data_IF_977167868718
#
_entry.id   IF_977167868718
#
_cell.length_a   1.000
_cell.length_b   1.000
_cell.length_c   1.000
_cell.angle_alpha   90.00
_cell.angle_beta   90.00
_cell.angle_gamma   90.00
#
_symmetry.space_group_name_H-M   'P 1'
#
loop_
_entity.id
_entity.type
_entity.pdbx_description
1 polymer ?
2 non-polymer ?
3 non-polymer ?
4 water ?
#
# COMPACT_ATOMS: atom_id res chain seq x y z
N UNK A 10 17.36 0.14 -21.73
CA UNK A 10 17.28 -0.30 -20.34
C UNK A 10 17.98 -1.64 -20.17
N UNK A 11 18.90 -1.71 -19.20
CA UNK A 11 19.51 -2.99 -18.85
C UNK A 11 18.42 -3.95 -18.37
N UNK A 12 17.23 -3.40 -18.13
CA UNK A 12 16.04 -4.19 -17.88
C UNK A 12 15.64 -4.95 -19.15
N UNK A 13 16.58 -5.04 -20.10
CA UNK A 13 16.42 -5.86 -21.31
C UNK A 13 17.06 -7.24 -21.09
N UNK A 14 16.37 -8.07 -20.31
CA UNK A 14 16.87 -9.38 -19.88
C UNK A 14 16.57 -10.50 -20.89
N UNK A 15 16.02 -10.13 -22.04
CA UNK A 15 15.68 -11.08 -23.08
C UNK A 15 16.87 -11.93 -23.57
N UNK A 16 18.09 -11.46 -23.29
CA UNK A 16 19.31 -12.09 -23.82
C UNK A 16 19.93 -13.20 -22.96
N UNK A 17 19.67 -13.18 -21.66
CA UNK A 17 20.23 -14.16 -20.72
C UNK A 17 19.63 -15.56 -20.87
N UNK A 18 19.19 -16.15 -19.75
CA UNK A 18 18.62 -17.50 -19.79
C UNK A 18 17.29 -17.66 -19.02
N UNK A 19 16.98 -18.90 -18.66
CA UNK A 19 15.61 -19.25 -18.32
C UNK A 19 15.21 -19.15 -16.83
N UNK A 20 14.03 -18.57 -16.58
CA UNK A 20 13.44 -18.61 -15.27
C UNK A 20 13.16 -20.05 -14.89
N UNK A 21 12.38 -20.74 -15.71
CA UNK A 21 12.03 -22.14 -15.44
C UNK A 21 13.26 -23.01 -15.24
N UNK A 22 14.43 -22.52 -15.64
CA UNK A 22 15.68 -23.23 -15.43
C UNK A 22 16.10 -23.21 -13.97
N UNK A 23 15.85 -22.09 -13.30
CA UNK A 23 16.37 -21.88 -11.96
C UNK A 23 15.33 -21.99 -10.86
N UNK A 24 14.06 -22.06 -11.25
CA UNK A 24 12.97 -22.12 -10.29
C UNK A 24 11.94 -23.19 -10.64
N UNK A 25 11.28 -23.69 -9.59
CA UNK A 25 10.20 -24.64 -9.71
C UNK A 25 8.91 -23.84 -9.51
N UNK A 26 8.01 -23.85 -10.50
CA UNK A 26 6.75 -23.13 -10.39
C UNK A 26 5.68 -23.91 -9.61
N UNK A 27 5.11 -23.24 -8.62
CA UNK A 27 4.08 -23.86 -7.78
C UNK A 27 2.71 -23.24 -8.05
N UNK A 28 1.96 -22.92 -7.01
CA UNK A 28 0.58 -22.51 -7.22
C UNK A 28 0.44 -21.01 -7.36
N UNK A 29 -0.63 -20.59 -8.02
CA UNK A 29 -1.03 -19.20 -8.06
C UNK A 29 -1.26 -18.73 -6.64
N UNK A 30 -0.98 -17.46 -6.36
CA UNK A 30 -1.28 -16.88 -5.07
C UNK A 30 -2.00 -15.55 -5.23
N UNK A 31 -2.27 -15.17 -6.48
CA UNK A 31 -2.99 -13.94 -6.78
C UNK A 31 -3.18 -13.83 -8.29
N UNK A 32 -4.31 -13.28 -8.73
CA UNK A 32 -4.58 -13.21 -10.16
C UNK A 32 -5.23 -11.89 -10.59
N UNK A 33 -4.82 -11.43 -11.78
CA UNK A 33 -5.40 -10.26 -12.42
C UNK A 33 -5.47 -10.52 -13.93
N UNK A 34 -5.94 -9.54 -14.69
CA UNK A 34 -6.15 -9.72 -16.13
C UNK A 34 -4.85 -9.78 -16.92
N UNK A 35 -3.87 -9.00 -16.51
CA UNK A 35 -2.60 -8.92 -17.22
C UNK A 35 -1.40 -9.32 -16.35
N UNK A 36 -1.67 -9.93 -15.20
CA UNK A 36 -0.59 -10.54 -14.41
C UNK A 36 -1.07 -11.56 -13.41
N UNK A 37 -0.15 -12.40 -12.96
CA UNK A 37 -0.41 -13.50 -12.05
C UNK A 37 0.76 -13.65 -11.08
N UNK A 38 0.47 -13.91 -9.81
CA UNK A 38 1.51 -14.21 -8.82
C UNK A 38 1.45 -15.69 -8.48
N UNK A 39 2.57 -16.39 -8.65
CA UNK A 39 2.69 -17.77 -8.24
C UNK A 39 3.77 -17.87 -7.19
N UNK A 40 3.71 -18.94 -6.38
CA UNK A 40 4.80 -19.26 -5.46
C UNK A 40 5.82 -20.10 -6.21
N UNK A 41 7.09 -20.02 -5.81
CA UNK A 41 8.12 -20.79 -6.50
C UNK A 41 9.30 -21.22 -5.61
N UNK A 42 10.06 -22.19 -6.10
CA UNK A 42 11.20 -22.70 -5.35
C UNK A 42 12.50 -22.60 -6.13
N UNK A 43 13.48 -21.93 -5.54
CA UNK A 43 14.80 -21.83 -6.13
C UNK A 43 15.44 -23.21 -6.10
N UNK A 44 15.51 -23.86 -7.26
CA UNK A 44 15.93 -25.26 -7.33
C UNK A 44 17.21 -25.57 -6.54
N UNK A 45 18.22 -24.73 -6.68
CA UNK A 45 19.54 -24.98 -6.09
C UNK A 45 19.60 -24.88 -4.56
N UNK A 46 18.72 -24.09 -3.96
CA UNK A 46 18.76 -23.86 -2.52
C UNK A 46 17.49 -24.32 -1.79
N UNK A 47 16.48 -24.69 -2.56
CA UNK A 47 15.20 -25.13 -1.99
C UNK A 47 14.43 -24.05 -1.24
N UNK A 48 14.85 -22.80 -1.41
CA UNK A 48 14.20 -21.69 -0.74
C UNK A 48 13.02 -21.15 -1.55
N UNK A 49 12.02 -20.65 -0.85
CA UNK A 49 10.76 -20.23 -1.43
C UNK A 49 10.76 -18.78 -1.85
N UNK A 50 10.02 -18.48 -2.90
CA UNK A 50 9.84 -17.11 -3.34
C UNK A 50 8.47 -16.90 -3.98
N UNK A 51 8.13 -15.64 -4.19
CA UNK A 51 6.97 -15.27 -5.00
C UNK A 51 7.49 -14.84 -6.36
N UNK A 52 6.66 -14.95 -7.37
CA UNK A 52 7.03 -14.48 -8.68
C UNK A 52 5.79 -13.97 -9.39
N UNK A 53 5.74 -12.67 -9.60
CA UNK A 53 4.69 -12.07 -10.39
C UNK A 53 5.10 -12.25 -11.84
N UNK A 54 4.23 -12.88 -12.62
CA UNK A 54 4.46 -13.05 -14.04
C UNK A 54 3.59 -12.04 -14.78
N UNK A 55 4.18 -11.26 -15.66
CA UNK A 55 3.45 -10.16 -16.31
C UNK A 55 3.37 -10.27 -17.83
N UNK A 56 2.16 -10.24 -18.36
CA UNK A 56 1.95 -10.32 -19.81
C UNK A 56 2.41 -9.04 -20.50
N UNK A 57 3.46 -9.18 -21.31
CA UNK A 57 4.10 -8.06 -21.99
C UNK A 57 3.24 -7.44 -23.08
N UNK A 58 2.28 -8.20 -23.60
CA UNK A 58 1.43 -7.73 -24.68
C UNK A 58 0.21 -7.02 -24.13
N UNK A 59 0.08 -7.03 -22.81
CA UNK A 59 -1.05 -6.40 -22.15
C UNK A 59 -0.63 -5.19 -21.33
N UNK A 60 0.57 -5.24 -20.78
CA UNK A 60 1.06 -4.14 -19.95
C UNK A 60 2.58 -4.01 -20.02
N UNK A 61 3.07 -2.79 -19.81
CA UNK A 61 4.51 -2.56 -19.72
C UNK A 61 4.91 -2.46 -18.26
N UNK A 62 5.73 -3.40 -17.81
CA UNK A 62 6.09 -3.51 -16.39
C UNK A 62 7.35 -2.72 -16.04
N UNK A 63 7.86 -1.96 -16.99
CA UNK A 63 9.16 -1.31 -16.81
C UNK A 63 9.18 -0.38 -15.61
N UNK A 64 8.15 0.45 -15.44
CA UNK A 64 8.15 1.37 -14.32
C UNK A 64 8.05 0.67 -12.96
N UNK A 65 7.22 -0.36 -12.86
CA UNK A 65 7.15 -1.13 -11.64
C UNK A 65 8.54 -1.69 -11.29
N UNK A 66 9.15 -2.39 -12.24
CA UNK A 66 10.45 -3.04 -12.01
C UNK A 66 11.57 -2.07 -11.62
N UNK A 67 11.59 -0.90 -12.24
CA UNK A 67 12.62 0.09 -11.94
C UNK A 67 12.49 0.59 -10.51
N UNK A 68 11.23 0.83 -10.13
CA UNK A 68 10.91 1.32 -8.81
C UNK A 68 11.32 0.27 -7.80
N UNK A 69 11.01 -1.00 -8.10
CA UNK A 69 11.45 -2.09 -7.24
C UNK A 69 12.98 -2.22 -7.19
N UNK A 70 13.64 -1.98 -8.30
CA UNK A 70 15.10 -2.04 -8.36
C UNK A 70 15.76 -0.92 -7.57
N UNK A 71 15.23 0.29 -7.67
CA UNK A 71 15.81 1.42 -6.94
C UNK A 71 15.45 1.47 -5.45
N UNK A 72 14.22 1.09 -5.11
CA UNK A 72 13.74 1.29 -3.75
C UNK A 72 13.46 0.01 -2.96
N UNK A 73 13.57 -1.15 -3.61
CA UNK A 73 13.30 -2.41 -2.94
C UNK A 73 14.26 -2.69 -1.81
N UNK A 74 15.24 -1.81 -1.65
CA UNK A 74 16.25 -1.97 -0.62
C UNK A 74 15.70 -1.45 0.69
N UNK A 75 14.64 -0.65 0.61
CA UNK A 75 13.99 -0.13 1.82
C UNK A 75 13.46 -1.30 2.67
N UNK A 76 13.74 -1.29 3.98
CA UNK A 76 13.36 -2.43 4.85
C UNK A 76 11.87 -2.75 4.84
N UNK A 77 11.04 -1.78 4.46
CA UNK A 77 9.59 -1.96 4.48
C UNK A 77 8.95 -1.93 3.11
N UNK A 78 9.79 -2.16 2.11
CA UNK A 78 9.31 -2.29 0.74
C UNK A 78 9.67 -3.69 0.26
N UNK A 79 8.77 -4.31 -0.50
CA UNK A 79 9.00 -5.67 -0.98
C UNK A 79 10.34 -5.73 -1.73
N UNK A 80 11.08 -6.82 -1.54
CA UNK A 80 12.47 -6.90 -1.97
C UNK A 80 12.65 -7.81 -3.19
N UNK A 81 13.11 -7.22 -4.29
CA UNK A 81 13.27 -7.97 -5.54
C UNK A 81 14.51 -8.88 -5.52
N UNK A 82 14.35 -10.13 -5.97
CA UNK A 82 15.39 -11.14 -5.81
C UNK A 82 15.98 -11.59 -7.13
N UNK A 83 15.21 -11.45 -8.19
CA UNK A 83 15.65 -11.86 -9.51
C UNK A 83 14.65 -11.29 -10.51
N UNK A 84 14.93 -11.45 -11.80
CA UNK A 84 13.95 -11.07 -12.83
C UNK A 84 14.35 -11.57 -14.23
N UNK A 85 13.39 -12.12 -14.95
CA UNK A 85 13.63 -12.67 -16.29
C UNK A 85 12.65 -12.09 -17.31
N UNK A 86 12.96 -12.32 -18.59
CA UNK A 86 12.16 -11.82 -19.69
C UNK A 86 12.35 -12.76 -20.86
N UNK A 87 11.49 -13.77 -20.97
CA UNK A 87 11.59 -14.75 -22.05
C UNK A 87 11.02 -14.19 -23.34
N UNK A 88 10.72 -12.89 -23.32
CA UNK A 88 10.16 -12.23 -24.48
C UNK A 88 8.72 -11.80 -24.29
N UNK A 89 7.86 -12.76 -23.93
CA UNK A 89 6.43 -12.51 -23.83
C UNK A 89 5.99 -12.14 -22.42
N UNK A 90 6.69 -12.67 -21.43
CA UNK A 90 6.35 -12.43 -20.02
C UNK A 90 7.56 -12.01 -19.21
N UNK A 91 7.40 -10.97 -18.41
CA UNK A 91 8.43 -10.63 -17.44
C UNK A 91 8.11 -11.38 -16.14
N UNK A 92 9.14 -12.05 -15.60
CA UNK A 92 9.05 -12.79 -14.35
C UNK A 92 9.78 -12.04 -13.24
N UNK A 93 9.03 -11.42 -12.34
CA UNK A 93 9.63 -10.66 -11.25
C UNK A 93 9.62 -11.47 -9.95
N UNK A 94 10.81 -11.92 -9.54
CA UNK A 94 10.95 -12.79 -8.37
C UNK A 94 11.18 -11.97 -7.10
N UNK A 95 10.35 -12.19 -6.08
CA UNK A 95 10.57 -11.50 -4.81
C UNK A 95 10.63 -12.44 -3.62
N UNK A 96 10.88 -11.86 -2.46
CA UNK A 96 10.73 -12.59 -1.20
C UNK A 96 9.23 -12.93 -1.00
N UNK A 97 8.96 -14.15 -0.53
CA UNK A 97 7.59 -14.59 -0.31
C UNK A 97 7.11 -14.19 1.08
N UNK A 98 5.94 -13.56 1.12
CA UNK A 98 5.37 -13.01 2.35
C UNK A 98 4.56 -14.07 3.10
N UNK A 99 5.00 -14.39 4.31
CA UNK A 99 4.40 -15.51 5.02
C UNK A 99 3.43 -15.09 6.14
N UNK A 100 3.23 -13.79 6.29
CA UNK A 100 2.35 -13.28 7.34
C UNK A 100 0.96 -12.86 6.88
N UNK A 101 0.65 -13.07 5.61
CA UNK A 101 -0.62 -12.62 5.05
C UNK A 101 -0.86 -11.12 5.07
N UNK A 102 -2.05 -10.70 4.62
CA UNK A 102 -2.42 -9.28 4.64
C UNK A 102 -2.35 -8.70 6.05
N UNK A 103 -1.80 -7.51 6.14
CA UNK A 103 -1.58 -6.82 7.41
C UNK A 103 -2.91 -6.50 8.10
N UNK A 104 -3.83 -5.85 7.39
CA UNK A 104 -5.03 -5.35 8.03
C UNK A 104 -5.86 -6.53 8.54
N UNK A 105 -5.92 -7.58 7.72
CA UNK A 105 -6.65 -8.79 8.08
C UNK A 105 -6.09 -9.43 9.33
N UNK A 106 -4.76 -9.54 9.42
CA UNK A 106 -4.16 -10.14 10.62
C UNK A 106 -4.47 -9.32 11.85
N UNK A 107 -4.34 -8.01 11.72
CA UNK A 107 -4.68 -7.08 12.79
C UNK A 107 -6.16 -7.15 13.25
N UNK A 108 -7.11 -7.14 12.31
CA UNK A 108 -8.53 -7.28 12.64
C UNK A 108 -8.87 -8.59 13.37
N UNK A 109 -8.13 -9.66 13.08
CA UNK A 109 -8.33 -10.92 13.79
C UNK A 109 -7.55 -10.98 15.09
N UNK A 110 -7.08 -9.84 15.58
CA UNK A 110 -6.43 -9.83 16.87
C UNK A 110 -7.30 -9.15 17.91
N UNK A 111 -8.03 -9.96 18.69
CA UNK A 111 -8.96 -9.44 19.67
C UNK A 111 -8.35 -8.34 20.56
N UNK A 112 -7.09 -8.49 20.95
CA UNK A 112 -6.49 -7.55 21.90
C UNK A 112 -5.52 -6.49 21.32
N UNK A 113 -5.67 -6.18 20.04
CA UNK A 113 -4.90 -5.11 19.39
C UNK A 113 -5.10 -3.77 20.11
N UNK A 114 -4.04 -2.97 20.21
CA UNK A 114 -4.09 -1.75 21.02
C UNK A 114 -3.75 -0.53 20.19
N UNK A 115 -3.97 0.64 20.77
CA UNK A 115 -3.61 1.91 20.12
C UNK A 115 -2.12 2.02 19.88
N UNK A 116 -1.34 1.70 20.91
CA UNK A 116 0.11 1.68 20.77
C UNK A 116 0.59 0.82 19.60
N UNK A 117 0.01 -0.37 19.43
CA UNK A 117 0.32 -1.18 18.25
C UNK A 117 -0.04 -0.46 16.97
N UNK A 118 -1.21 0.18 16.93
CA UNK A 118 -1.70 0.83 15.72
C UNK A 118 -0.78 1.98 15.27
N UNK A 119 -0.26 2.71 16.24
CA UNK A 119 0.60 3.84 15.97
C UNK A 119 1.95 3.38 15.39
N UNK A 120 2.51 2.33 15.98
CA UNK A 120 3.73 1.72 15.45
C UNK A 120 3.56 1.19 14.04
N UNK A 121 2.38 0.64 13.73
CA UNK A 121 2.10 0.17 12.38
C UNK A 121 2.04 1.33 11.37
N UNK A 122 1.34 2.40 11.74
CA UNK A 122 1.16 3.53 10.86
C UNK A 122 2.47 4.29 10.70
N UNK A 123 3.23 4.34 11.78
CA UNK A 123 4.54 4.95 11.72
C UNK A 123 5.35 4.24 10.64
N UNK A 124 5.53 2.93 10.80
CA UNK A 124 6.35 2.16 9.89
C UNK A 124 5.89 2.37 8.45
N UNK A 125 4.58 2.32 8.23
CA UNK A 125 4.06 2.48 6.88
C UNK A 125 4.22 3.90 6.33
N UNK A 126 3.99 4.90 7.17
CA UNK A 126 4.01 6.30 6.73
C UNK A 126 5.42 6.81 6.53
N UNK A 127 6.33 6.44 7.44
CA UNK A 127 7.77 6.57 7.20
C UNK A 127 8.15 6.09 5.79
N UNK A 128 7.73 4.88 5.42
CA UNK A 128 7.98 4.35 4.09
C UNK A 128 7.43 5.25 2.98
N UNK A 129 6.17 5.69 3.08
CA UNK A 129 5.63 6.53 2.00
C UNK A 129 6.19 7.95 1.99
N UNK A 130 6.68 8.42 3.14
CA UNK A 130 7.31 9.73 3.18
C UNK A 130 8.60 9.65 2.35
N UNK A 131 9.26 8.50 2.39
CA UNK A 131 10.48 8.29 1.64
C UNK A 131 10.22 8.20 0.13
N UNK A 132 9.20 7.45 -0.25
CA UNK A 132 8.81 7.33 -1.66
C UNK A 132 8.46 8.68 -2.25
N UNK A 133 7.62 9.41 -1.53
CA UNK A 133 7.21 10.73 -1.98
C UNK A 133 8.39 11.68 -2.15
N UNK A 134 9.30 11.64 -1.20
CA UNK A 134 10.47 12.50 -1.24
C UNK A 134 11.39 12.17 -2.42
N UNK A 135 11.34 10.92 -2.89
CA UNK A 135 12.10 10.52 -4.08
C UNK A 135 11.26 10.66 -5.35
N UNK A 136 10.09 11.30 -5.22
CA UNK A 136 9.20 11.52 -6.34
C UNK A 136 8.34 10.35 -6.79
N UNK A 137 8.20 9.34 -5.94
CA UNK A 137 7.33 8.20 -6.24
C UNK A 137 5.98 8.34 -5.55
N UNK A 138 4.90 8.11 -6.31
CA UNK A 138 3.57 7.95 -5.72
C UNK A 138 3.03 6.58 -6.06
N UNK A 139 2.36 5.95 -5.09
CA UNK A 139 1.93 4.57 -5.20
C UNK A 139 0.59 4.47 -5.95
N UNK A 140 -0.32 5.40 -5.67
CA UNK A 140 -1.58 5.50 -6.42
C UNK A 140 -2.57 4.34 -6.16
N UNK A 141 -2.26 3.45 -5.23
CA UNK A 141 -3.06 2.26 -5.08
C UNK A 141 -2.75 1.57 -3.76
N UNK A 142 -2.50 2.38 -2.74
CA UNK A 142 -2.21 1.87 -1.40
C UNK A 142 -3.42 1.25 -0.73
N UNK A 143 -4.07 0.28 -1.36
CA UNK A 143 -5.05 -0.48 -0.61
C UNK A 143 -4.37 -1.44 0.36
N UNK A 144 -5.06 -1.76 1.46
CA UNK A 144 -4.55 -2.64 2.51
C UNK A 144 -4.17 -4.04 2.02
N UNK A 145 -4.79 -4.52 0.93
CA UNK A 145 -4.42 -5.82 0.39
C UNK A 145 -3.03 -5.84 -0.27
N UNK A 146 -2.44 -4.66 -0.49
CA UNK A 146 -1.11 -4.53 -1.09
C UNK A 146 -0.03 -4.34 -0.03
N UNK A 147 -0.44 -4.39 1.24
CA UNK A 147 0.48 -4.25 2.36
C UNK A 147 0.48 -5.56 3.16
N UNK A 148 1.61 -6.26 3.22
CA UNK A 148 1.67 -7.60 3.81
C UNK A 148 2.75 -7.74 4.87
N UNK A 149 2.70 -8.85 5.59
CA UNK A 149 3.70 -9.18 6.60
C UNK A 149 4.58 -10.25 6.01
N UNK A 150 5.88 -10.14 6.19
CA UNK A 150 6.77 -11.11 5.57
C UNK A 150 6.88 -12.40 6.37
N UNK A 151 6.70 -12.28 7.68
CA UNK A 151 6.64 -13.44 8.55
C UNK A 151 5.49 -13.28 9.55
N UNK A 152 5.39 -14.21 10.49
CA UNK A 152 4.31 -14.21 11.46
C UNK A 152 4.71 -13.60 12.81
N UNK A 153 5.86 -12.94 12.86
CA UNK A 153 6.35 -12.33 14.10
C UNK A 153 5.45 -11.19 14.59
N UNK A 154 4.73 -10.56 13.67
CA UNK A 154 3.86 -9.45 14.02
C UNK A 154 4.60 -8.19 14.39
N UNK A 155 5.93 -8.20 14.21
CA UNK A 155 6.70 -6.98 14.36
C UNK A 155 6.41 -6.03 13.21
N UNK A 156 6.41 -4.72 13.50
CA UNK A 156 6.28 -3.70 12.46
C UNK A 156 7.36 -3.87 11.37
N UNK A 157 8.56 -4.28 11.79
CA UNK A 157 9.70 -4.48 10.90
C UNK A 157 9.38 -5.42 9.73
N UNK A 158 8.36 -6.24 9.89
CA UNK A 158 8.05 -7.23 8.86
C UNK A 158 6.96 -6.75 7.90
N UNK A 159 6.49 -5.52 8.11
CA UNK A 159 5.56 -4.92 7.15
C UNK A 159 6.26 -4.73 5.80
N UNK A 160 5.55 -5.04 4.70
CA UNK A 160 6.05 -4.75 3.36
C UNK A 160 4.93 -4.15 2.53
N UNK A 161 5.22 -3.06 1.82
CA UNK A 161 4.33 -2.63 0.77
C UNK A 161 4.75 -3.44 -0.46
N UNK A 162 3.79 -4.01 -1.19
CA UNK A 162 4.10 -5.13 -2.10
C UNK A 162 3.76 -5.00 -3.58
N UNK A 163 2.86 -4.10 -3.96
CA UNK A 163 2.57 -3.97 -5.38
C UNK A 163 2.71 -2.54 -5.85
N UNK A 164 3.61 -2.35 -6.81
CA UNK A 164 3.86 -1.02 -7.33
C UNK A 164 3.44 -0.93 -8.77
N UNK A 165 2.42 -1.71 -9.12
CA UNK A 165 1.94 -1.81 -10.48
C UNK A 165 1.23 -0.57 -10.98
N UNK A 166 0.90 0.34 -10.08
CA UNK A 166 0.33 1.62 -10.49
C UNK A 166 1.22 2.82 -10.10
N UNK A 167 2.33 2.53 -9.43
CA UNK A 167 3.21 3.58 -8.94
C UNK A 167 3.83 4.40 -10.09
N UNK A 168 4.05 5.67 -9.82
CA UNK A 168 4.49 6.63 -10.83
C UNK A 168 5.66 7.46 -10.32
N UNK A 169 6.73 7.50 -11.10
CA UNK A 169 7.90 8.26 -10.75
C UNK A 169 7.83 9.58 -11.50
N UNK A 170 7.88 10.69 -10.77
CA UNK A 170 7.84 12.03 -11.37
C UNK A 170 8.99 12.24 -12.37
N UNK A 171 8.63 12.71 -13.56
CA UNK A 171 9.58 12.90 -14.66
C UNK A 171 9.34 14.24 -15.34
N UNK A 172 10.40 14.79 -15.93
CA UNK A 172 10.26 15.99 -16.77
C UNK A 172 9.90 15.57 -18.19
N UNK A 173 9.35 16.50 -18.96
CA UNK A 173 8.94 16.19 -20.34
C UNK A 173 10.03 15.37 -20.99
N UNK A 174 11.27 15.82 -20.79
CA UNK A 174 12.46 15.12 -21.25
C UNK A 174 12.45 13.60 -21.02
N UNK A 175 11.81 13.16 -19.92
CA UNK A 175 11.80 11.75 -19.55
C UNK A 175 12.85 11.48 -18.49
N UNK A 176 13.35 12.57 -17.92
CA UNK A 176 14.36 12.52 -16.87
C UNK A 176 13.71 12.55 -15.49
N UNK A 177 14.32 11.85 -14.54
CA UNK A 177 13.74 11.68 -13.20
C UNK A 177 13.87 12.90 -12.30
N UNK A 178 12.79 13.22 -11.61
CA UNK A 178 12.76 14.40 -10.76
C UNK A 178 12.30 14.08 -9.33
N UNK A 179 12.92 14.78 -8.38
CA UNK A 179 12.45 14.75 -7.00
C UNK A 179 11.67 16.04 -6.72
N UNK A 180 10.67 15.96 -5.83
CA UNK A 180 9.91 17.17 -5.47
C UNK A 180 10.82 18.33 -5.03
N UNK A 181 12.08 18.04 -4.73
CA UNK A 181 13.02 19.06 -4.27
C UNK A 181 13.63 19.85 -5.44
N UNK A 182 14.02 19.13 -6.49
CA UNK A 182 14.50 19.81 -7.69
C UNK A 182 13.32 20.16 -8.60
N UNK A 183 12.81 21.37 -8.40
CA UNK A 183 11.66 21.87 -9.12
C UNK A 183 12.03 22.92 -10.18
N UNK A 184 13.29 22.88 -10.64
CA UNK A 184 13.77 23.85 -11.63
C UNK A 184 13.13 23.64 -13.00
N UNK A 185 13.42 22.49 -13.62
CA UNK A 185 12.81 22.13 -14.89
C UNK A 185 11.29 22.35 -14.86
N UNK A 186 10.62 22.33 -16.01
CA UNK A 186 11.20 21.93 -17.27
C UNK A 186 10.18 21.04 -17.93
N UNK A 187 9.84 19.96 -17.23
CA UNK A 187 8.69 19.14 -17.58
C UNK A 187 7.59 19.25 -16.54
N UNK A 188 7.20 20.48 -16.21
CA UNK A 188 6.28 20.76 -15.10
C UNK A 188 4.97 21.47 -15.49
N UNK A 189 4.11 20.81 -16.30
CA UNK A 189 2.84 21.38 -16.73
C UNK A 189 1.61 20.74 -16.08
N UNK A 190 1.09 21.31 -14.99
CA UNK A 190 -0.06 20.75 -14.29
C UNK A 190 0.24 19.37 -13.72
N UNK A 191 1.24 18.71 -14.31
CA UNK A 191 1.77 17.47 -13.77
C UNK A 191 2.11 17.68 -12.30
N UNK A 192 2.54 18.90 -12.00
CA UNK A 192 2.72 19.36 -10.62
C UNK A 192 1.55 18.94 -9.74
N UNK A 193 0.37 19.44 -10.10
CA UNK A 193 -0.83 19.26 -9.29
C UNK A 193 -1.23 17.80 -9.21
N UNK A 194 -1.09 17.07 -10.32
CA UNK A 194 -1.41 15.65 -10.38
C UNK A 194 -0.59 14.79 -9.41
N UNK A 195 0.72 15.01 -9.37
CA UNK A 195 1.56 14.32 -8.40
C UNK A 195 1.18 14.76 -6.99
N UNK A 196 0.90 16.05 -6.83
CA UNK A 196 0.49 16.58 -5.54
C UNK A 196 -0.81 15.96 -5.02
N UNK A 197 -1.67 15.56 -5.95
CA UNK A 197 -2.95 14.99 -5.62
C UNK A 197 -2.80 13.48 -5.35
N UNK A 198 -1.89 12.86 -6.08
CA UNK A 198 -1.66 11.43 -5.90
C UNK A 198 -1.05 11.14 -4.57
N UNK A 199 -0.12 11.97 -4.12
CA UNK A 199 0.51 11.76 -2.83
C UNK A 199 -0.54 11.93 -1.76
N UNK A 200 -1.46 12.87 -1.98
CA UNK A 200 -2.55 13.09 -1.07
C UNK A 200 -3.54 11.89 -1.00
N UNK A 201 -3.69 11.18 -2.12
CA UNK A 201 -4.50 9.97 -2.14
C UNK A 201 -3.81 8.82 -1.42
N UNK A 202 -2.49 8.78 -1.49
CA UNK A 202 -1.75 7.80 -0.72
C UNK A 202 -1.98 8.00 0.78
N UNK A 203 -2.17 9.25 1.22
CA UNK A 203 -2.36 9.57 2.64
C UNK A 203 -3.79 9.23 3.05
N UNK A 204 -4.72 9.56 2.16
CA UNK A 204 -6.11 9.22 2.34
C UNK A 204 -6.24 7.71 2.56
N UNK A 205 -5.58 6.94 1.70
CA UNK A 205 -5.61 5.49 1.83
C UNK A 205 -5.07 5.00 3.17
N UNK A 206 -4.12 5.74 3.73
CA UNK A 206 -3.56 5.40 5.04
C UNK A 206 -4.51 5.84 6.15
N UNK A 207 -5.32 6.86 5.87
CA UNK A 207 -6.35 7.27 6.80
C UNK A 207 -7.43 6.19 6.89
N UNK A 208 -7.81 5.68 5.73
CA UNK A 208 -8.71 4.55 5.66
C UNK A 208 -8.14 3.34 6.41
N UNK A 209 -6.90 2.98 6.12
CA UNK A 209 -6.25 1.92 6.90
C UNK A 209 -6.36 2.16 8.41
N UNK A 210 -6.09 3.39 8.85
CA UNK A 210 -6.04 3.69 10.29
C UNK A 210 -7.42 3.58 10.93
N UNK A 211 -8.40 4.19 10.27
CA UNK A 211 -9.78 4.14 10.70
C UNK A 211 -10.19 2.72 11.04
N UNK A 212 -9.94 1.82 10.10
CA UNK A 212 -10.31 0.42 10.17
C UNK A 212 -9.53 -0.38 11.22
N UNK A 213 -8.28 0.02 11.46
CA UNK A 213 -7.47 -0.64 12.48
C UNK A 213 -8.07 -0.38 13.85
N UNK A 214 -8.51 0.86 14.06
CA UNK A 214 -8.98 1.31 15.37
C UNK A 214 -10.33 0.74 15.78
N UNK A 215 -11.22 0.60 14.81
CA UNK A 215 -12.61 0.30 15.12
C UNK A 215 -13.11 -1.01 14.53
N UNK A 216 -12.37 -1.60 13.60
CA UNK A 216 -12.81 -2.82 12.97
C UNK A 216 -13.87 -2.68 11.88
N UNK A 217 -14.10 -1.45 11.39
CA UNK A 217 -14.90 -1.26 10.17
C UNK A 217 -14.38 -0.11 9.32
N UNK A 218 -14.71 -0.12 8.03
CA UNK A 218 -14.27 0.93 7.13
C UNK A 218 -15.20 2.14 7.24
N UNK A 219 -14.67 3.34 6.94
CA UNK A 219 -15.45 4.57 7.11
C UNK A 219 -16.51 4.81 6.03
N UNK A 220 -16.37 4.23 4.84
CA UNK A 220 -17.28 4.62 3.77
C UNK A 220 -18.05 3.47 3.16
N UNK A 221 -17.94 2.28 3.75
CA UNK A 221 -18.61 1.08 3.23
C UNK A 221 -18.84 0.03 4.33
N UNK A 222 -20.04 -0.55 4.33
CA UNK A 222 -20.44 -1.50 5.39
C UNK A 222 -20.14 -2.96 5.05
N UNK A 223 -20.29 -3.30 3.76
CA UNK A 223 -19.98 -4.63 3.29
C UNK A 223 -19.75 -4.58 1.80
N UNK A 224 -19.48 -5.74 1.18
CA UNK A 224 -19.24 -5.83 -0.27
C UNK A 224 -20.48 -5.53 -1.10
N UNK A 225 -21.63 -5.35 -0.47
CA UNK A 225 -22.86 -5.18 -1.23
C UNK A 225 -23.17 -3.71 -1.49
N UNK A 226 -22.62 -2.83 -0.67
CA UNK A 226 -22.73 -1.40 -0.89
C UNK A 226 -22.46 -0.98 -2.35
N UNK A 227 -23.41 -0.28 -2.95
CA UNK A 227 -23.26 0.17 -4.32
C UNK A 227 -22.10 1.17 -4.44
N UNK A 228 -21.43 1.20 -5.61
CA UNK A 228 -20.33 2.17 -5.70
C UNK A 228 -20.83 3.60 -5.55
N UNK A 229 -22.05 3.88 -6.01
CA UNK A 229 -22.57 5.26 -5.94
C UNK A 229 -22.68 5.73 -4.50
N UNK A 230 -23.19 4.87 -3.62
CA UNK A 230 -23.39 5.26 -2.22
C UNK A 230 -22.07 5.42 -1.48
N UNK A 231 -21.09 4.60 -1.79
CA UNK A 231 -19.75 4.76 -1.25
C UNK A 231 -19.14 6.10 -1.67
N UNK A 232 -19.32 6.46 -2.93
CA UNK A 232 -18.78 7.72 -3.41
C UNK A 232 -19.49 8.92 -2.76
N UNK A 233 -20.79 8.81 -2.53
CA UNK A 233 -21.51 9.89 -1.88
C UNK A 233 -20.99 10.13 -0.46
N UNK A 234 -20.69 9.04 0.26
CA UNK A 234 -20.11 9.14 1.59
C UNK A 234 -18.74 9.79 1.52
N UNK A 235 -17.89 9.24 0.66
CA UNK A 235 -16.55 9.79 0.44
C UNK A 235 -16.58 11.29 0.16
N UNK A 236 -17.44 11.70 -0.76
CA UNK A 236 -17.55 13.10 -1.12
C UNK A 236 -18.32 13.98 -0.15
N UNK A 237 -18.93 13.37 0.86
CA UNK A 237 -19.72 14.14 1.82
C UNK A 237 -18.79 14.85 2.79
N UNK A 238 -17.58 14.31 2.92
CA UNK A 238 -16.59 14.84 3.86
C UNK A 238 -16.89 14.46 5.29
N UNK A 239 -18.05 13.85 5.51
CA UNK A 239 -18.48 13.49 6.85
C UNK A 239 -18.31 12.00 7.16
N UNK A 240 -17.84 11.72 8.37
CA UNK A 240 -17.75 10.36 8.87
C UNK A 240 -17.78 10.36 10.40
N UNK A 241 -18.20 9.26 11.00
CA UNK A 241 -18.37 9.20 12.43
C UNK A 241 -17.08 8.95 13.18
N UNK A 242 -16.79 9.82 14.14
CA UNK A 242 -15.69 9.59 15.08
C UNK A 242 -16.21 9.48 16.52
N UNK A 243 -17.50 9.12 16.66
CA UNK A 243 -18.15 9.08 17.96
C UNK A 243 -18.91 7.78 18.18
N UNK A 244 -19.03 7.41 19.44
CA UNK A 244 -19.91 6.32 19.82
C UNK A 244 -19.42 4.95 19.47
N UNK A 245 -20.01 3.96 20.14
CA UNK A 245 -19.66 2.57 19.93
C UNK A 245 -18.18 2.29 20.06
N UNK A 246 -17.58 1.91 18.93
CA UNK A 246 -16.19 1.53 18.92
C UNK A 246 -15.27 2.74 19.12
N UNK A 247 -15.77 3.92 18.77
CA UNK A 247 -15.01 5.15 18.89
C UNK A 247 -14.90 5.72 20.32
N UNK A 248 -15.85 5.37 21.18
CA UNK A 248 -15.80 5.79 22.58
C UNK A 248 -14.42 5.53 23.21
N UNK A 249 -13.98 4.27 23.10
CA UNK A 249 -12.74 3.81 23.72
C UNK A 249 -11.43 4.31 23.07
N UNK A 250 -11.50 5.20 22.08
CA UNK A 250 -10.31 5.60 21.35
C UNK A 250 -9.92 7.02 21.77
N UNK A 251 -8.62 7.28 21.88
CA UNK A 251 -8.17 8.58 22.35
C UNK A 251 -8.60 9.68 21.39
N UNK A 252 -8.66 10.90 21.91
CA UNK A 252 -9.01 12.04 21.08
C UNK A 252 -7.84 12.43 20.18
N UNK A 253 -6.63 12.16 20.64
CA UNK A 253 -5.46 12.39 19.81
C UNK A 253 -5.52 11.55 18.50
N UNK A 254 -5.87 10.27 18.62
CA UNK A 254 -6.02 9.40 17.46
C UNK A 254 -7.17 9.78 16.52
N UNK A 255 -8.29 10.22 17.07
CA UNK A 255 -9.42 10.61 16.24
C UNK A 255 -9.07 11.89 15.48
N UNK A 256 -8.26 12.74 16.11
CA UNK A 256 -7.85 13.96 15.48
C UNK A 256 -7.03 13.66 14.22
N UNK A 257 -6.05 12.79 14.38
CA UNK A 257 -5.18 12.39 13.27
C UNK A 257 -6.00 11.79 12.12
N UNK A 258 -6.97 10.95 12.47
CA UNK A 258 -7.89 10.36 11.49
C UNK A 258 -8.65 11.42 10.68
N UNK A 259 -9.19 12.42 11.36
CA UNK A 259 -9.94 13.46 10.65
C UNK A 259 -9.04 14.15 9.64
N UNK A 260 -7.79 14.37 10.02
CA UNK A 260 -6.87 15.10 9.14
C UNK A 260 -6.30 14.28 7.98
N UNK A 261 -6.19 12.96 8.15
CA UNK A 261 -5.77 12.09 7.04
C UNK A 261 -6.90 11.80 6.04
N UNK A 262 -8.15 11.83 6.52
CA UNK A 262 -9.31 11.59 5.65
C UNK A 262 -10.00 12.87 5.19
N UNK A 263 -9.49 14.01 5.62
CA UNK A 263 -9.99 15.28 5.13
C UNK A 263 -10.31 15.27 3.63
N UNK A 264 -11.60 15.42 3.32
CA UNK A 264 -12.12 15.42 1.95
C UNK A 264 -11.36 16.35 1.00
N UNK A 265 -10.84 17.46 1.53
CA UNK A 265 -10.08 18.40 0.73
C UNK A 265 -8.62 17.96 0.56
N UNK A 266 -8.22 17.56 -0.66
CA UNK A 266 -6.87 17.02 -0.85
C UNK A 266 -5.80 18.03 -0.48
N UNK A 267 -6.15 19.31 -0.52
CA UNK A 267 -5.21 20.36 -0.19
C UNK A 267 -5.12 20.63 1.31
N UNK A 268 -6.08 20.12 2.08
CA UNK A 268 -6.03 20.24 3.52
C UNK A 268 -5.62 18.93 4.19
N UNK A 269 -5.66 17.85 3.42
CA UNK A 269 -5.22 16.55 3.89
C UNK A 269 -3.73 16.61 4.28
N UNK A 270 -3.44 16.03 5.45
CA UNK A 270 -2.08 15.95 5.95
C UNK A 270 -1.09 15.35 4.93
N UNK A 271 0.18 15.71 5.05
CA UNK A 271 1.21 15.01 4.30
C UNK A 271 1.75 13.88 5.15
N UNK A 272 2.49 12.97 4.52
CA UNK A 272 3.24 11.97 5.26
C UNK A 272 4.15 12.64 6.28
N UNK A 273 4.76 13.74 5.89
CA UNK A 273 5.67 14.45 6.79
C UNK A 273 4.95 14.96 8.03
N UNK A 274 3.79 15.58 7.83
CA UNK A 274 2.98 16.07 8.92
C UNK A 274 2.31 14.95 9.75
N UNK A 275 1.94 13.86 9.09
CA UNK A 275 1.42 12.71 9.82
C UNK A 275 2.44 12.24 10.87
N UNK A 276 3.72 12.19 10.49
CA UNK A 276 4.76 11.77 11.40
C UNK A 276 5.13 12.81 12.47
N UNK A 277 4.55 14.01 12.39
CA UNK A 277 4.78 15.01 13.41
C UNK A 277 3.61 15.11 14.37
N UNK A 278 2.57 14.32 14.10
CA UNK A 278 1.39 14.27 14.95
C UNK A 278 1.68 13.60 16.29
N UNK A 279 1.14 14.15 17.37
CA UNK A 279 1.36 13.60 18.72
C UNK A 279 0.99 12.12 18.87
N UNK A 280 0.02 11.63 18.09
CA UNK A 280 -0.37 10.21 18.15
C UNK A 280 0.72 9.30 17.60
N UNK A 281 1.56 9.84 16.71
CA UNK A 281 2.70 9.11 16.20
C UNK A 281 3.93 9.38 17.07
N UNK A 282 4.10 10.62 17.50
CA UNK A 282 5.32 11.04 18.20
C UNK A 282 5.36 10.56 19.65
N UNK A 283 4.24 10.68 20.35
CA UNK A 283 4.18 10.27 21.75
C UNK A 283 3.54 8.90 21.93
N UNK A 284 3.98 7.96 21.08
CA UNK A 284 3.54 6.58 21.15
C UNK A 284 3.55 6.04 22.59
N UNK A 285 4.54 6.47 23.38
CA UNK A 285 4.79 5.95 24.72
C UNK A 285 3.73 6.39 25.72
N UNK A 286 2.79 7.19 25.26
CA UNK A 286 1.68 7.60 26.12
C UNK A 286 0.39 6.95 25.64
N UNK A 287 0.48 6.17 24.57
CA UNK A 287 -0.70 5.52 24.00
C UNK A 287 -1.06 4.27 24.80
N UNK A 288 -2.37 3.99 24.94
CA UNK A 288 -2.80 2.87 25.76
C UNK A 288 -2.44 1.51 25.16
N UNK A 289 -1.98 0.58 25.99
CA UNK A 289 -1.64 -0.76 25.53
C UNK A 289 -2.78 -1.74 25.78
N UNK A 290 -3.90 -1.24 26.29
CA UNK A 290 -5.04 -2.09 26.58
C UNK A 290 -5.93 -2.23 25.35
N UNK A 291 -6.83 -3.19 25.37
CA UNK A 291 -7.68 -3.55 24.23
C UNK A 291 -8.43 -2.37 23.61
N UNK A 292 -8.66 -2.41 22.29
CA UNK A 292 -9.58 -1.49 21.63
C UNK A 292 -10.91 -2.20 21.49
N UNK A 293 -12.01 -1.44 21.44
CA UNK A 293 -13.32 -2.07 21.30
C UNK A 293 -13.83 -2.07 19.86
N UNK A 294 -13.56 -3.17 19.17
CA UNK A 294 -13.74 -3.19 17.73
C UNK A 294 -14.83 -4.14 17.30
N UNK A 295 -15.46 -3.85 16.16
CA UNK A 295 -16.28 -4.84 15.53
C UNK A 295 -15.38 -6.01 15.12
N UNK A 296 -15.94 -7.21 15.11
CA UNK A 296 -15.20 -8.39 14.72
C UNK A 296 -15.84 -8.98 13.49
N UNK A 297 -15.51 -8.43 12.33
CA UNK A 297 -16.02 -8.95 11.06
C UNK A 297 -15.02 -8.73 9.92
N UNK A 298 -13.83 -9.34 10.03
CA UNK A 298 -12.74 -9.22 9.05
C UNK A 298 -13.16 -9.51 7.63
N UNK A 299 -14.01 -10.51 7.42
CA UNK A 299 -14.41 -10.85 6.05
C UNK A 299 -15.36 -9.81 5.45
N UNK A 300 -16.21 -9.25 6.30
CA UNK A 300 -17.11 -8.20 5.89
C UNK A 300 -16.28 -6.99 5.50
N UNK A 301 -15.29 -6.67 6.32
CA UNK A 301 -14.37 -5.57 6.03
C UNK A 301 -13.63 -5.74 4.69
N UNK A 302 -13.15 -6.95 4.42
CA UNK A 302 -12.48 -7.23 3.16
C UNK A 302 -13.39 -6.89 1.97
N UNK A 303 -14.65 -7.30 2.06
CA UNK A 303 -15.64 -6.95 1.07
C UNK A 303 -15.82 -5.44 0.92
N UNK A 304 -16.00 -4.73 2.02
CA UNK A 304 -16.25 -3.29 2.00
C UNK A 304 -15.04 -2.56 1.42
N UNK A 305 -13.84 -3.04 1.76
CA UNK A 305 -12.61 -2.49 1.23
C UNK A 305 -12.53 -2.69 -0.29
N UNK A 306 -12.83 -3.91 -0.74
CA UNK A 306 -12.81 -4.19 -2.17
C UNK A 306 -13.82 -3.32 -2.89
N UNK A 307 -15.00 -3.16 -2.27
CA UNK A 307 -16.05 -2.26 -2.75
C UNK A 307 -15.58 -0.80 -2.84
N UNK A 308 -14.90 -0.34 -1.79
CA UNK A 308 -14.47 1.05 -1.76
C UNK A 308 -13.47 1.36 -2.90
N UNK A 309 -12.52 0.47 -3.12
CA UNK A 309 -11.55 0.69 -4.17
C UNK A 309 -12.06 0.37 -5.56
N UNK A 310 -12.96 -0.59 -5.69
CA UNK A 310 -13.56 -0.82 -7.00
C UNK A 310 -14.33 0.42 -7.44
N UNK A 311 -14.95 1.11 -6.48
CA UNK A 311 -15.76 2.30 -6.78
C UNK A 311 -14.88 3.49 -7.16
N UNK A 312 -13.72 3.58 -6.54
CA UNK A 312 -12.75 4.63 -6.83
C UNK A 312 -12.01 4.35 -8.14
N UNK A 313 -11.74 3.07 -8.42
CA UNK A 313 -10.87 2.66 -9.52
C UNK A 313 -11.58 2.25 -10.80
N UNK A 314 -12.87 2.58 -10.91
CA UNK A 314 -13.65 2.20 -12.07
C UNK A 314 -12.97 2.74 -13.33
N UNK A 315 -12.53 4.00 -13.28
CA UNK A 315 -11.81 4.61 -14.38
C UNK A 315 -10.34 4.21 -14.36
N UNK A 316 -9.61 4.70 -13.36
CA UNK A 316 -8.23 4.30 -13.14
C UNK A 316 -8.15 2.82 -12.80
X LIG B 1 5.98 -11.52 -2.53
X LIG B 1 4.69 -11.97 -2.41
X LIG B 1 3.67 -11.62 -3.36
X LIG B 1 2.39 -12.18 -3.02
X LIG B 1 1.42 -11.81 -3.97
X LIG B 1 0.00 -12.28 -3.75
X LIG B 1 -0.92 -11.52 -2.74
X LIG B 1 -2.38 -12.05 -2.91
X LIG B 1 -2.91 -11.82 -4.19
X LIG B 1 2.11 -11.00 -4.94
X LIG B 1 1.60 -10.32 -6.20
X LIG B 1 0.16 -9.73 -5.94
X LIG B 1 -0.61 -9.15 -7.15
X LIG B 1 -0.97 -10.01 -8.15
X LIG B 1 -1.70 -9.62 -9.34
X LIG B 1 -3.14 -9.22 -8.96
X LIG B 1 -1.76 -10.80 -10.30
X LIG B 1 -1.07 -8.39 -10.00
X LIG B 1 -0.91 -7.96 -7.21
X LIG B 1 0.32 -8.62 -5.01
X LIG B 1 0.48 -7.77 -4.25
X LIG B 1 3.45 -10.85 -4.57
X LIG B 1 4.42 -10.09 -5.42
X LIG B 1 4.50 -8.68 -5.48
X LIG B 1 5.37 -8.00 -6.32
X LIG B 1 6.22 -8.68 -7.20
X LIG B 1 7.18 -8.02 -8.13
X LIG B 1 6.15 -10.07 -7.17
X LIG B 1 5.27 -10.75 -6.33
X LIG B 1 2.12 -12.97 -1.90
X LIG B 1 3.19 -13.21 -1.11
X LIG B 1 4.46 -12.76 -1.30
X LIG C 1 12.99 -4.18 0.97
#
# INVERSE_FOLDING_TARGET
MQTVGVHSIVQQLHRNSIQFTDGYEVKEDIGVGSYSVCKRCIHKATNMEFAVKIIDKSKRDPTEEIEILLRYGQHPNIITLKDVYDDGKYVYVVTELMKGGELLDKILRQKFFSEREASAVLFTITKTVEYLHAQGVVHRDLKPSNILYVDESGNPESIRICDFGFAKQLRAENGLLMTPCYTANFVAPEVLERQGYDAACDIWSLGVLLYTMLTGYTPFANGPDDTPEEILARIGSGKFSLSGGYWNSVSDTAKDLVSKMLHVDPHQRLTAALVLRHPWIVHWDQLPQYQLNRQDAPHLVKGAMAATYSALNRNQSPVLEPVGRSTLAQRRGIKKITSTAL
0JH N01 C02 C03 C04 N05 C06 C07 C08 O09 C10 C11 C12 C13 O14 C15 C16 C17 C18 O19 C20 N21 C22 C23 C24 C25 C26 C27 C28 C29 N30 C31 N32
NA NA
#
